data_IF_097227365762
#
_entry.id   IF_097227365762
#
_cell.length_a   1.000
_cell.length_b   1.000
_cell.length_c   1.000
_cell.angle_alpha   90.00
_cell.angle_beta   90.00
_cell.angle_gamma   90.00
#
_symmetry.space_group_name_H-M   'P 1'
#
loop_
_entity.id
_entity.type
_entity.pdbx_description
1 polymer ?
#
# COMPACT_ATOMS: atom_id res chain seq x y z
N UNK A 1 -7.85 14.72 -11.93
CA UNK A 1 -8.52 15.39 -11.02
C UNK A 1 -7.39 14.12 -10.06
N UNK A 2 -6.91 14.39 -8.84
CA UNK A 2 -6.75 13.79 -8.11
C UNK A 2 -5.60 12.61 -7.90
N UNK A 3 -4.35 13.00 -7.98
CA UNK A 3 -3.23 12.02 -7.17
C UNK A 3 -3.52 11.24 -5.57
N UNK A 4 -3.60 10.44 -5.68
CA UNK A 4 -3.70 9.72 -4.14
C UNK A 4 -2.42 9.37 -3.64
N UNK A 5 -1.85 10.22 -2.50
CA UNK A 5 -0.42 11.12 -2.35
C UNK A 5 0.40 9.78 -0.72
N UNK A 6 0.59 9.07 -1.63
CA UNK A 6 2.01 8.15 -0.52
C UNK A 6 3.20 9.62 -0.24
N UNK A 7 3.45 9.62 0.93
CA UNK A 7 3.89 10.56 0.99
C UNK A 7 5.66 10.68 0.50
N UNK A 8 5.86 11.06 -0.22
CA UNK A 8 7.06 11.67 -0.98
C UNK A 8 8.19 12.10 -0.23
N UNK A 9 9.56 12.12 -0.31
CA UNK A 9 10.69 12.52 0.21
C UNK A 9 10.33 14.26 0.01
N UNK A 10 9.99 14.37 -1.00
CA UNK A 10 9.57 15.80 -1.48
C UNK A 10 8.60 16.59 -0.66
N UNK A 11 7.53 15.82 -0.43
CA UNK A 11 6.20 16.31 0.61
C UNK A 11 6.71 16.19 1.82
N UNK A 12 7.87 15.34 2.81
CA UNK A 12 8.11 15.73 3.69
C UNK A 12 8.92 16.66 4.37
N UNK A 13 9.69 17.34 3.16
CA UNK A 13 10.49 18.59 3.19
C UNK A 13 9.66 19.67 2.78
N UNK A 14 8.70 19.71 2.06
CA UNK A 14 7.41 20.75 1.57
C UNK A 14 6.42 20.93 3.10
N UNK A 15 6.61 19.98 3.48
CA UNK A 15 5.57 19.95 5.02
C UNK A 15 6.36 20.41 6.16
N UNK A 16 7.79 20.16 6.12
CA UNK A 16 8.63 20.73 7.36
C UNK A 16 8.94 22.39 6.87
N UNK A 17 9.38 22.19 5.46
CA UNK A 17 9.20 24.38 5.32
C UNK A 17 8.17 25.02 5.59
N UNK A 18 6.92 24.27 5.24
CA UNK A 18 5.36 25.05 5.57
C UNK A 18 5.61 25.37 7.45
N UNK A 19 6.12 23.89 7.95
CA UNK A 19 5.49 24.27 9.40
C UNK A 19 6.62 25.22 10.06
N UNK A 20 7.61 25.55 9.11
CA UNK A 20 8.72 26.45 9.81
C UNK A 20 7.95 27.64 9.65
N UNK A 21 7.41 28.12 8.61
CA UNK A 21 7.17 29.35 8.33
C UNK A 21 5.60 29.49 9.29
N UNK A 22 4.91 28.82 10.17
CA UNK A 22 3.92 29.54 11.06
C UNK A 22 4.94 30.62 11.95
N UNK A 23 3.65 31.59 12.26
CA UNK A 23 3.92 32.35 13.42
C UNK A 23 3.07 31.44 14.87
N UNK A 24 3.59 32.22 15.67
CA UNK A 24 3.33 31.90 17.50
C UNK A 24 2.06 31.46 17.49
N UNK A 25 1.04 32.56 17.07
CA UNK A 25 -0.79 32.01 16.97
C UNK A 25 -0.78 30.85 16.08
N UNK A 26 -0.28 30.73 14.74
CA UNK A 26 -0.72 29.63 14.08
C UNK A 26 -0.44 28.20 14.65
N UNK A 27 1.01 28.10 14.92
CA UNK A 27 1.58 27.13 15.86
C UNK A 27 0.25 26.97 17.06
N UNK A 28 0.27 27.88 17.68
CA UNK A 28 -0.53 27.63 18.71
C UNK A 28 -2.35 26.80 18.21
N UNK A 29 -2.58 27.56 17.32
CA UNK A 29 -3.72 27.22 16.76
C UNK A 29 -4.21 25.58 15.98
N UNK A 30 -2.60 25.52 15.35
CA UNK A 30 -2.35 24.35 14.70
C UNK A 30 -2.77 23.09 15.98
N UNK A 31 -1.83 23.45 17.18
CA UNK A 31 -1.50 22.91 17.81
C UNK A 31 -3.05 22.03 18.89
N UNK A 32 -3.63 23.01 19.18
CA UNK A 32 -5.00 22.86 19.81
C UNK A 32 -5.68 21.95 18.83
N UNK A 33 -5.90 22.23 17.37
CA UNK A 33 -6.48 21.86 16.53
C UNK A 33 -6.29 20.20 16.71
N UNK A 34 -4.80 19.94 16.30
CA UNK A 34 -4.40 18.37 16.52
C UNK A 34 -4.80 17.81 17.66
N UNK A 35 -4.76 18.39 19.15
CA UNK A 35 -5.03 18.08 20.14
C UNK A 35 -6.49 18.09 20.43
N UNK A 36 -7.40 18.78 19.48
CA UNK A 36 -8.98 18.45 19.86
C UNK A 36 -8.91 17.33 18.79
N UNK A 37 -8.60 16.91 17.84
CA UNK A 37 -8.65 15.86 16.96
C UNK A 37 -8.51 14.28 17.54
N UNK A 38 -7.46 14.27 18.73
CA UNK A 38 -7.34 13.32 19.38
C UNK A 38 -8.29 12.70 20.52
N UNK A 39 -9.54 13.58 20.82
CA UNK A 39 -10.31 13.48 21.96
C UNK A 39 -11.47 12.95 21.40
N UNK A 40 -11.51 12.78 19.90
CA UNK A 40 -12.39 11.83 19.44
C UNK A 40 -11.30 10.50 18.19
N UNK A 41 -10.83 10.90 18.12
CA UNK A 41 -9.67 9.70 17.53
C UNK A 41 -8.69 9.61 18.59
N UNK A 42 -8.46 8.08 19.40
CA UNK A 42 -8.48 7.92 20.33
C UNK A 42 -6.22 8.25 20.23
N UNK A 43 -5.55 8.14 21.25
CA UNK A 43 -4.24 8.29 22.03
C UNK A 43 -3.40 8.06 20.41
N UNK A 44 -2.65 9.19 20.18
CA UNK A 44 -1.39 8.91 19.35
C UNK A 44 -0.22 8.25 20.46
N UNK A 45 -0.52 6.90 20.43
CA UNK A 45 0.67 5.73 21.34
C UNK A 45 0.72 4.78 20.49
N UNK A 46 -0.09 3.91 20.21
CA UNK A 46 -1.03 2.78 18.98
C UNK A 46 -0.46 2.82 18.14
N UNK A 47 -0.02 2.28 17.28
CA UNK A 47 0.12 2.30 15.98
C UNK A 47 -1.17 0.91 16.04
N UNK A 48 -2.72 1.24 16.03
CA UNK A 48 -3.77 0.73 15.89
C UNK A 48 -3.21 -0.34 14.03
N UNK A 49 -2.95 -1.46 14.70
CA UNK A 49 -3.05 -2.62 13.65
C UNK A 49 -4.20 -2.38 12.84
N UNK A 50 -3.84 -1.80 11.55
CA UNK A 50 -4.54 -2.40 10.27
C UNK A 50 -5.15 -3.36 10.53
N UNK A 51 -7.12 -3.52 10.84
CA UNK A 51 -7.53 -4.59 11.47
C UNK A 51 -7.31 -5.53 9.86
N UNK A 52 -7.30 -7.08 9.89
CA UNK A 52 -7.26 -8.04 8.58
C UNK A 52 -8.73 -7.46 8.10
N UNK A 53 -8.70 -7.46 6.95
CA UNK A 53 -9.74 -7.84 6.26
C UNK A 53 -10.45 -9.34 6.81
N UNK A 54 -11.45 -9.64 6.91
CA UNK A 54 -12.42 -10.89 6.77
C UNK A 54 -12.48 -11.19 5.09
N UNK A 55 -12.21 -12.72 5.29
CA UNK A 55 -12.75 -12.83 3.96
C UNK A 55 -13.96 -13.06 3.57
N UNK A 56 -14.67 -12.68 1.94
CA UNK A 56 -15.88 -12.50 1.92
C UNK A 56 -16.53 -14.48 2.02
N UNK A 57 -15.53 -15.39 1.21
CA UNK A 57 -16.21 -16.66 1.58
C UNK A 57 -14.09 -16.87 1.30
N UNK A 58 -14.43 -18.42 1.39
CA UNK A 58 -13.73 -19.33 1.54
C UNK A 58 -13.90 -20.86 0.35
N UNK A 59 -13.25 -20.88 -0.53
CA UNK A 59 -13.55 -22.22 -1.38
C UNK A 59 -12.68 -23.48 -0.67
N UNK A 60 -12.95 -24.67 -0.94
CA UNK A 60 -12.36 -25.34 -0.46
C UNK A 60 -11.05 -25.98 -0.98
N UNK A 61 -11.22 -26.09 -2.60
CA UNK A 61 -10.43 -26.93 -3.42
C UNK A 61 -10.22 -25.90 -4.69
N UNK A 62 -9.22 -25.24 -5.25
CA UNK A 62 -8.49 -25.22 -4.10
C UNK A 62 -8.89 -24.36 -2.99
N UNK A 63 -7.94 -24.00 -1.93
CA UNK A 63 -7.82 -23.46 -0.49
C UNK A 63 -7.94 -21.76 -1.26
N UNK A 64 -8.72 -21.36 -1.13
CA UNK A 64 -8.97 -19.88 -1.32
C UNK A 64 -9.75 -19.18 -0.97
N UNK A 65 -9.17 -17.86 -0.45
CA UNK A 65 -9.99 -16.60 0.16
C UNK A 65 -9.80 -15.55 -0.32
N UNK A 66 -11.69 -15.05 -0.96
CA UNK A 66 -12.03 -14.12 -1.67
C UNK A 66 -11.95 -12.66 -0.55
N UNK A 67 -11.57 -11.70 -0.94
CA UNK A 67 -11.13 -10.44 -0.51
C UNK A 67 -11.88 -9.66 -1.23
N UNK A 68 -12.88 -8.17 -0.87
CA UNK A 68 -13.02 -7.27 -1.14
C UNK A 68 -11.90 -6.94 -1.77
N UNK A 69 -12.00 -6.04 -3.13
CA UNK A 69 -10.68 -5.56 -3.46
C UNK A 69 -10.50 -4.12 -3.08
N UNK A 70 -9.38 -3.51 -2.35
CA UNK A 70 -9.17 -1.97 -1.94
C UNK A 70 -9.49 -1.05 -2.55
N UNK A 71 -9.81 0.16 -2.72
CA UNK A 71 -10.20 1.24 -3.59
C UNK A 71 -8.66 1.04 -4.62
N UNK A 72 -7.62 1.24 -3.63
CA UNK A 72 -6.35 1.40 -4.29
C UNK A 72 -6.27 0.09 -5.54
N UNK A 73 -6.58 -0.89 -5.59
CA UNK A 73 -6.70 -2.24 -6.28
C UNK A 73 -7.67 -1.95 -7.22
N UNK A 74 -8.77 -1.12 -6.82
CA UNK A 74 -9.72 -1.04 -7.95
C UNK A 74 -9.68 -0.12 -9.13
N UNK A 75 -8.92 1.08 -8.33
CA UNK A 75 -7.74 2.06 -9.78
C UNK A 75 -6.90 1.59 -10.23
N UNK A 76 -6.01 0.37 -9.75
CA UNK A 76 -5.32 -0.16 -10.66
C UNK A 76 -5.59 -0.99 -11.67
N UNK A 77 -6.57 -1.83 -10.92
CA UNK A 77 -7.49 -2.58 -12.35
C UNK A 77 -7.70 -2.28 -13.24
N UNK A 78 -8.78 -0.57 -13.42
CA UNK A 78 -9.05 0.29 -14.15
C UNK A 78 -8.00 0.60 -15.44
N UNK A 79 -7.28 1.48 -14.39
CA UNK A 79 -6.00 1.70 -14.92
C UNK A 79 -5.05 0.44 -15.94
N UNK A 80 -4.60 -1.12 -15.36
CA UNK A 80 -4.93 -1.90 -16.33
C UNK A 80 -5.35 -2.13 -17.37
N UNK A 81 -6.15 -2.36 -17.98
CA UNK A 81 -7.55 -2.56 -18.06
C UNK A 81 -7.93 -1.14 -19.39
N UNK A 82 -7.69 0.31 -19.21
CA UNK A 82 -7.72 1.42 -19.81
C UNK A 82 -6.47 1.79 -20.46
N UNK A 83 -5.31 1.07 -20.40
CA UNK A 83 -4.02 1.02 -21.39
C UNK A 83 -3.45 -0.06 -21.01
N UNK A 84 -4.07 -1.45 -21.73
CA UNK A 84 -3.57 -2.35 -21.64
C UNK A 84 -2.17 -2.37 -22.81
N UNK A 85 -0.98 -3.39 -21.60
CA UNK A 85 0.57 -3.32 -22.55
C UNK A 85 1.10 -2.02 -21.86
N UNK A 86 0.68 -1.13 -21.17
CA UNK A 86 1.00 -0.01 -20.71
C UNK A 86 2.56 -0.34 -19.57
N UNK A 87 3.51 -0.10 -19.43
CA UNK A 87 4.35 -0.61 -18.47
C UNK A 87 4.26 0.52 -17.33
N UNK A 88 3.63 1.05 -17.17
CA UNK A 88 4.16 2.47 -16.33
C UNK A 88 3.55 2.29 -14.67
N UNK A 89 3.35 0.95 -14.82
CA UNK A 89 2.71 0.32 -12.98
C UNK A 89 3.68 -0.33 -12.69
N UNK A 90 4.65 -1.17 -13.97
CA UNK A 90 5.57 -1.61 -13.17
C UNK A 90 6.88 -1.50 -12.75
N UNK A 91 7.36 -2.01 -12.23
CA UNK A 91 8.55 -1.66 -10.83
C UNK A 91 9.72 -2.22 -11.35
N UNK A 92 10.45 -2.59 -12.40
CA UNK A 92 11.47 -2.94 -12.58
C UNK A 92 12.58 -2.55 -11.66
N UNK A 93 13.22 -3.83 -11.29
CA UNK A 93 14.51 -3.58 -10.34
C UNK A 93 15.63 -3.97 -11.06
N UNK A 94 17.09 -4.07 -11.32
CA UNK A 94 18.14 -4.74 -11.50
C UNK A 94 19.07 -4.79 -10.80
N UNK A 95 19.79 -5.82 -10.24
CA UNK A 95 20.75 -5.95 -9.28
C UNK A 95 22.15 -6.78 -9.60
N UNK A 96 23.46 -5.96 -10.19
CA UNK A 96 24.60 -6.81 -10.67
C UNK A 96 24.83 -7.47 -9.23
N UNK A 97 25.35 -9.07 -9.58
CA UNK A 97 25.94 -9.42 -8.12
C UNK A 97 27.04 -10.00 -8.69
N UNK A 98 27.98 -9.63 -7.84
CA UNK A 98 29.47 -10.38 -7.73
C UNK A 98 30.24 -11.24 -7.03
N UNK A 99 30.55 -12.22 -7.44
CA UNK A 99 31.07 -13.89 -6.55
C UNK A 99 30.23 -14.98 -6.86
N UNK A 100 30.35 -15.90 -6.40
CA UNK A 100 30.15 -17.37 -6.78
C UNK A 100 28.22 -16.96 -6.11
N UNK A 101 27.54 -17.46 -7.49
CA UNK A 101 25.94 -17.71 -7.26
C UNK A 101 25.64 -19.07 -7.39
N UNK A 102 24.99 -19.13 -6.33
CA UNK A 102 24.06 -20.92 -6.43
C UNK A 102 22.76 -20.36 -6.81
N UNK A 103 22.10 -20.91 -8.10
CA UNK A 103 20.90 -20.32 -8.46
C UNK A 103 20.11 -20.78 -8.12
N UNK A 104 19.97 -22.59 -7.79
CA UNK A 104 18.87 -23.02 -6.90
C UNK A 104 18.61 -22.48 -5.64
N UNK A 105 19.80 -21.99 -4.93
CA UNK A 105 19.49 -21.25 -3.26
C UNK A 105 18.62 -19.75 -3.62
N UNK A 106 19.13 -18.83 -4.85
CA UNK A 106 18.30 -18.11 -5.51
C UNK A 106 17.04 -17.83 -5.56
N UNK A 107 16.43 -19.18 -6.34
CA UNK A 107 15.41 -19.74 -6.58
C UNK A 107 14.45 -19.93 -5.18
N UNK A 108 14.88 -20.74 -5.03
CA UNK A 108 14.12 -20.99 -3.43
C UNK A 108 13.73 -19.89 -2.48
N UNK A 109 14.84 -19.22 -2.40
CA UNK A 109 15.05 -17.73 -1.92
C UNK A 109 13.35 -17.30 -2.30
N UNK A 110 13.55 -16.98 -3.47
CA UNK A 110 12.41 -16.42 -4.20
C UNK A 110 10.90 -16.78 -3.59
N UNK A 111 11.18 -18.13 -3.67
CA UNK A 111 9.86 -19.18 -3.81
C UNK A 111 9.14 -18.98 -2.09
N UNK A 112 10.41 -18.77 -1.31
CA UNK A 112 9.94 -18.33 0.31
C UNK A 112 9.36 -17.20 0.42
N UNK A 113 9.72 -16.46 -0.43
CA UNK A 113 8.98 -14.49 -0.43
C UNK A 113 8.02 -14.69 -0.90
N UNK A 114 7.39 -15.65 -1.94
CA UNK A 114 6.12 -15.63 -2.69
C UNK A 114 5.12 -16.33 -1.84
N UNK A 115 5.73 -17.44 -1.11
CA UNK A 115 5.28 -18.18 -0.23
C UNK A 115 4.35 -17.32 0.84
N UNK A 116 5.64 -17.01 1.18
CA UNK A 116 5.46 -15.95 2.78
C UNK A 116 4.42 -15.47 2.59
N UNK A 117 4.40 -14.22 1.18
CA UNK A 117 3.26 -12.95 1.30
C UNK A 117 2.18 -13.30 -0.01
N UNK A 118 0.79 -13.45 0.89
CA UNK A 118 -0.77 -13.53 0.18
C UNK A 118 -0.41 -12.57 -1.00
N UNK A 119 -0.21 -11.74 -1.05
CA UNK A 119 -0.26 -10.20 -2.22
C UNK A 119 0.42 -10.86 -3.48
N UNK A 120 1.54 -11.83 -3.47
CA UNK A 120 2.42 -12.23 -4.62
C UNK A 120 2.29 -13.28 -5.01
N UNK A 121 0.33 -13.80 -4.96
CA UNK A 121 -0.12 -14.98 -4.68
C UNK A 121 -1.47 -14.59 -5.06
N UNK A 122 -1.79 -13.43 -4.66
CA UNK A 122 -3.33 -12.59 -5.07
C UNK A 122 -3.45 -13.00 -6.63
N UNK A 123 -4.70 -13.13 -7.62
CA UNK A 123 -5.49 -12.94 -8.61
C UNK A 123 -6.21 -12.07 -8.37
N UNK A 124 -6.99 -11.12 -9.21
CA UNK A 124 -7.88 -10.43 -9.56
C UNK A 124 -9.33 -11.21 -10.44
N UNK A 125 -9.91 -11.23 -9.78
CA UNK A 125 -11.58 -11.65 -10.89
C UNK A 125 -12.62 -10.31 -10.82
N UNK A 126 -13.34 -10.38 -11.94
CA UNK A 126 -14.68 -10.23 -11.99
C UNK A 126 -15.77 -10.34 -12.08
N UNK A 127 -16.98 -10.41 -10.91
CA UNK A 127 -18.29 -10.73 -10.60
C UNK A 127 -19.02 -10.11 -10.52
N UNK A 128 -19.90 -9.79 -11.26
CA UNK A 128 -21.20 -9.18 -10.45
C UNK A 128 -21.33 -7.89 -10.94
N UNK A 129 -19.71 -7.32 -11.47
CA UNK A 129 -19.74 -5.80 -11.75
C UNK A 129 -18.80 -5.42 -10.40
N UNK A 130 -18.34 -6.06 -9.42
CA UNK A 130 -17.06 -5.95 -8.56
C UNK A 130 -16.03 -6.78 -8.39
N UNK A 131 -15.26 -6.03 -7.97
CA UNK A 131 -13.75 -6.71 -8.29
C UNK A 131 -12.74 -7.35 -6.57
N UNK A 132 -12.57 -8.54 -6.97
CA UNK A 132 -12.36 -9.18 -6.16
C UNK A 132 -10.80 -9.84 -6.48
#
# INVERSE_FOLDING_TARGET
>A
MSEVNAPSKANSIALKQRLAGLSANQRALLLRRLGEDKSEVGSAGEWRAIPRAQPLRVEEHPRVAVYPASRGQQRMWFLHHYAPGSPVYCVPSAFHLVGPLNVAWLEAAFSAVIQRHDMLRTTFAMEDGELF
#
